data_IF_137229278116
#
_entry.id   IF_137229278116
#
_cell.length_a   1.000
_cell.length_b   1.000
_cell.length_c   1.000
_cell.angle_alpha   90.00
_cell.angle_beta   90.00
_cell.angle_gamma   90.00
#
_symmetry.space_group_name_H-M   'P 1'
#
loop_
_entity.id
_entity.type
_entity.pdbx_description
1 polymer ?
#
# COMPACT_ATOMS: atom_id res chain seq x y z
N UNK A 1 -6.34 -5.54 -11.67
CA UNK A 1 -6.91 -4.99 -10.63
C UNK A 1 -6.45 -4.01 -10.07
N UNK A 2 -7.11 -2.93 -9.65
CA UNK A 2 -6.36 -1.65 -9.66
C UNK A 2 -6.74 -1.43 -7.73
N UNK A 3 -5.63 -1.20 -7.47
CA UNK A 3 -5.66 -0.56 -5.95
C UNK A 3 -4.85 0.61 -5.90
N UNK A 4 -5.98 1.30 -4.78
CA UNK A 4 -5.37 3.05 -4.51
C UNK A 4 -5.21 3.11 -3.10
N UNK A 5 -4.20 3.60 -2.61
CA UNK A 5 -3.68 4.01 -1.55
C UNK A 5 -3.83 5.49 -1.82
N UNK A 6 -5.10 6.31 -0.97
CA UNK A 6 -4.88 7.33 -0.33
C UNK A 6 -4.88 7.88 0.45
N UNK A 7 -3.36 8.75 1.18
CA UNK A 7 -3.04 9.51 2.30
C UNK A 7 -3.88 10.54 2.45
N UNK A 8 -3.87 9.86 3.96
CA UNK A 8 -5.03 11.37 4.25
C UNK A 8 -4.25 11.86 5.21
N UNK A 9 -3.40 11.72 6.48
CA UNK A 9 -2.62 12.67 7.49
C UNK A 9 -1.72 12.21 7.07
N UNK A 10 -0.88 12.90 6.78
CA UNK A 10 0.86 13.18 6.36
C UNK A 10 1.36 14.03 8.46
N UNK A 11 1.83 13.17 9.28
CA UNK A 11 2.00 13.53 10.09
C UNK A 11 4.28 13.13 10.00
N UNK A 12 4.45 14.52 11.56
CA UNK A 12 5.75 13.99 11.85
C UNK A 12 5.53 12.77 12.47
N UNK A 13 6.51 11.82 11.53
CA UNK A 13 7.14 10.36 11.81
C UNK A 13 6.38 9.39 10.85
N UNK A 14 5.22 9.73 10.57
CA UNK A 14 4.24 8.58 10.14
C UNK A 14 3.51 9.26 8.85
N UNK A 15 2.73 8.40 8.58
CA UNK A 15 1.71 8.63 7.55
C UNK A 15 0.60 7.54 7.43
N UNK A 16 -0.61 8.03 7.87
CA UNK A 16 -2.10 7.27 7.80
C UNK A 16 -2.59 7.63 6.43
N UNK A 17 -2.95 6.31 5.71
CA UNK A 17 -3.81 6.24 4.47
C UNK A 17 -4.93 4.96 4.67
N UNK A 18 -5.57 5.47 3.53
CA UNK A 18 -7.03 4.21 3.56
C UNK A 18 -6.45 3.49 1.92
N UNK A 19 -6.55 2.31 2.08
CA UNK A 19 -6.74 1.48 0.60
C UNK A 19 -7.77 1.03 0.44
N UNK A 20 -7.75 0.74 -1.27
CA UNK A 20 -9.52 1.10 -1.84
C UNK A 20 -9.28 0.07 -2.71
N UNK A 21 -10.12 -0.53 -3.43
CA UNK A 21 -10.00 -1.68 -4.91
C UNK A 21 -10.54 -0.64 -5.63
N UNK A 22 -10.24 0.00 -6.63
CA UNK A 22 -11.04 0.86 -7.88
C UNK A 22 -11.78 -0.28 -9.17
N UNK A 23 -12.61 -0.02 -8.77
CA UNK A 23 -13.74 -0.91 -9.90
C UNK A 23 -14.51 0.17 -10.87
N UNK A 24 -14.40 -0.27 -12.25
CA UNK A 24 -15.78 0.62 -13.18
C UNK A 24 -17.21 0.22 -12.34
N UNK A 25 -18.07 1.28 -12.76
CA UNK A 25 -19.00 1.18 -12.47
C UNK A 25 -19.52 0.46 -13.70
N UNK A 26 -20.63 -0.75 -13.58
CA UNK A 26 -20.99 -1.50 -14.63
C UNK A 26 -22.87 -1.51 -14.24
N UNK A 27 -23.16 -0.10 -15.18
CA UNK A 27 -24.44 0.38 -15.07
C UNK A 27 -24.82 0.69 -16.85
N UNK A 28 -25.84 0.70 -17.27
CA UNK A 28 -26.52 0.61 -18.92
C UNK A 28 -26.31 2.12 -18.76
N UNK A 29 -26.38 3.41 -17.26
CA UNK A 29 -26.59 4.48 -17.90
C UNK A 29 -25.73 5.38 -17.23
N UNK A 30 -24.97 4.91 -15.96
CA UNK A 30 -23.65 5.40 -14.96
C UNK A 30 -22.32 5.03 -15.55
N UNK A 31 -21.76 6.40 -15.77
CA UNK A 31 -20.01 5.60 -16.39
C UNK A 31 -19.13 6.20 -14.91
N UNK A 32 -18.40 5.56 -14.78
CA UNK A 32 -17.15 5.86 -13.89
C UNK A 32 -16.33 4.92 -13.13
N UNK A 33 -16.13 5.00 -12.06
CA UNK A 33 -15.63 4.32 -11.25
C UNK A 33 -16.42 4.26 -9.96
N UNK A 34 -15.71 3.22 -9.25
CA UNK A 34 -16.22 2.78 -7.63
C UNK A 34 -14.95 2.85 -6.93
N UNK A 35 -14.82 3.44 -5.92
CA UNK A 35 -14.07 2.61 -4.65
C UNK A 35 -14.15 2.29 -3.70
N UNK A 36 -13.83 1.05 -3.41
CA UNK A 36 -14.40 0.22 -2.49
C UNK A 36 -13.22 -0.66 -1.64
N UNK A 37 -13.34 0.29 -0.17
CA UNK A 37 -12.42 0.33 0.91
C UNK A 37 -12.12 -0.71 1.74
N UNK A 38 -10.48 -1.27 1.52
CA UNK A 38 -10.42 -2.38 2.23
C UNK A 38 -9.91 -2.27 3.87
N UNK A 39 -8.93 -1.36 4.03
CA UNK A 39 -8.67 -1.05 5.15
C UNK A 39 -7.78 0.21 5.25
N UNK A 40 -7.34 0.37 6.36
CA UNK A 40 -5.70 1.81 6.93
C UNK A 40 -4.50 1.46 6.47
N UNK A 41 -3.78 2.06 6.04
CA UNK A 41 -2.41 2.33 5.72
C UNK A 41 -1.58 2.82 6.54
N UNK A 42 -0.19 2.40 7.09
CA UNK A 42 0.61 3.13 7.84
C UNK A 42 1.92 2.54 6.70
N UNK A 43 2.68 4.01 6.62
CA UNK A 43 3.86 4.29 6.39
C UNK A 43 4.95 5.40 7.09
N UNK A 44 6.37 5.04 6.78
CA UNK A 44 7.13 6.29 7.66
C UNK A 44 6.22 7.82 7.08
N UNK A 45 7.35 8.89 7.14
CA UNK A 45 7.22 10.01 7.50
C UNK A 45 6.97 10.25 5.51
N UNK A 46 5.64 11.16 5.48
CA UNK A 46 5.64 11.58 3.74
C UNK A 46 7.18 12.85 3.57
N UNK A 47 6.98 12.64 2.34
CA UNK A 47 8.98 13.41 1.76
C UNK A 47 8.01 13.93 0.78
N UNK A 48 7.88 15.35 0.30
CA UNK A 48 7.61 16.59 -0.69
C UNK A 48 8.64 16.02 -1.84
N UNK A 49 8.94 14.94 -2.25
CA UNK A 49 9.81 14.56 -3.27
C UNK A 49 9.70 15.15 -4.51
N UNK A 50 8.26 16.11 -4.73
CA UNK A 50 7.94 16.77 -6.04
C UNK A 50 8.81 18.02 -5.58
N UNK A 51 9.15 18.47 -4.40
CA UNK A 51 9.60 19.86 -4.16
C UNK A 51 11.26 19.76 -3.78
N UNK A 52 11.76 18.50 -4.12
CA UNK A 52 13.06 18.70 -3.80
C UNK A 52 13.36 17.68 -2.17
N UNK A 53 12.83 17.52 -1.83
CA UNK A 53 12.62 16.78 -0.10
C UNK A 53 13.40 15.24 -0.85
N UNK A 54 14.59 15.00 0.53
CA UNK A 54 15.35 13.80 0.40
C UNK A 54 15.04 12.73 0.79
N UNK A 55 15.18 11.36 0.61
CA UNK A 55 14.79 10.11 1.43
C UNK A 55 15.42 10.19 2.73
N UNK A 56 15.25 9.72 3.43
CA UNK A 56 15.76 9.53 4.44
C UNK A 56 15.54 8.46 4.79
N UNK A 57 16.84 7.27 4.86
CA UNK A 57 16.81 6.13 4.64
C UNK A 57 15.88 5.32 6.20
N UNK A 58 15.35 4.27 5.90
CA UNK A 58 14.62 3.77 6.96
C UNK A 58 13.26 4.39 7.68
N UNK A 59 13.27 6.03 7.32
CA UNK A 59 12.43 6.71 7.09
C UNK A 59 11.68 7.39 6.85
N UNK A 60 11.60 6.99 5.62
CA UNK A 60 10.85 7.44 4.29
C UNK A 60 9.65 7.17 4.10
N UNK A 61 8.42 7.40 3.72
CA UNK A 61 7.23 6.94 3.19
C UNK A 61 8.06 7.17 1.28
N UNK A 62 7.12 5.94 0.72
CA UNK A 62 7.98 6.11 -1.02
C UNK A 62 6.95 7.30 -1.57
N UNK A 63 7.67 7.51 -2.99
CA UNK A 63 6.94 8.24 -3.85
C UNK A 63 5.50 8.17 -4.27
N UNK A 64 4.93 9.48 -4.50
CA UNK A 64 3.41 9.20 -5.20
C UNK A 64 4.02 8.34 -6.57
N UNK A 65 2.91 7.92 -6.65
CA UNK A 65 3.07 6.79 -8.56
C UNK A 65 2.14 5.58 -8.46
N UNK A 66 2.48 5.32 -9.51
CA UNK A 66 1.70 4.19 -9.66
C UNK A 66 2.57 2.72 -10.06
N UNK A 67 2.62 1.50 -9.53
CA UNK A 67 3.80 0.37 -9.45
C UNK A 67 2.89 -0.49 -9.28
N UNK A 68 3.53 -1.35 -10.13
CA UNK A 68 3.00 -2.71 -10.32
C UNK A 68 3.30 -3.89 -9.42
N UNK A 69 2.16 -4.65 -9.14
CA UNK A 69 2.32 -5.23 -7.91
C UNK A 69 2.77 -6.66 -8.29
N UNK A 70 3.73 -7.38 -7.81
CA UNK A 70 3.52 -8.96 -8.09
C UNK A 70 3.78 -9.34 -6.37
N UNK A 71 3.63 -11.31 -6.34
CA UNK A 71 3.85 -11.38 -5.25
C UNK A 71 4.99 -12.59 -5.25
N UNK A 72 5.98 -12.43 -4.52
CA UNK A 72 7.18 -12.88 -4.42
C UNK A 72 7.30 -13.48 -3.04
N UNK A 73 8.34 -13.92 -2.87
CA UNK A 73 9.16 -14.47 -1.36
C UNK A 73 10.03 -13.80 -1.07
N UNK A 74 9.61 -13.28 0.42
CA UNK A 74 10.46 -12.50 0.78
C UNK A 74 11.01 -12.85 2.44
N UNK A 75 12.62 -13.14 1.43
CA UNK A 75 13.70 -13.53 2.59
C UNK A 75 13.67 -13.10 3.84
N UNK A 76 13.59 -11.71 4.34
CA UNK A 76 13.06 -11.06 5.16
C UNK A 76 12.11 -11.58 5.97
N UNK A 77 10.96 -11.47 5.63
CA UNK A 77 9.85 -12.18 6.54
C UNK A 77 9.61 -13.80 6.12
N UNK A 78 10.70 -14.31 5.21
CA UNK A 78 9.81 -15.72 5.31
C UNK A 78 8.28 -16.32 4.80
N UNK A 79 8.37 -15.29 4.24
CA UNK A 79 6.60 -15.18 3.27
C UNK A 79 6.56 -14.62 2.06
N UNK A 80 5.55 -15.27 1.22
CA UNK A 80 5.35 -14.80 -0.08
C UNK A 80 4.15 -13.23 -0.01
N UNK A 81 4.56 -12.44 -0.19
CA UNK A 81 4.38 -11.34 0.11
C UNK A 81 4.38 -10.50 -1.43
N UNK A 82 2.86 -9.29 -1.24
CA UNK A 82 3.17 -8.16 -1.97
C UNK A 82 3.90 -7.69 -2.44
N UNK A 83 4.93 -7.41 -3.95
CA UNK A 83 6.05 -6.63 -3.89
C UNK A 83 5.43 -5.30 -5.14
N UNK A 84 5.99 -4.17 -5.00
CA UNK A 84 5.96 -2.46 -5.46
C UNK A 84 7.08 -2.57 -6.59
N UNK A 85 6.96 -2.84 -7.80
CA UNK A 85 7.97 -3.18 -8.76
C UNK A 85 8.68 -1.27 -9.00
N UNK A 86 9.91 -1.48 -9.11
CA UNK A 86 10.21 -0.23 -10.19
C UNK A 86 9.63 0.83 -8.76
N UNK A 87 9.80 0.89 -7.93
CA UNK A 87 9.65 2.12 -6.99
C UNK A 87 10.91 2.93 -6.89
N UNK A 88 11.09 3.99 -7.33
CA UNK A 88 12.18 5.15 -7.45
C UNK A 88 12.82 5.19 -5.76
N UNK A 89 13.80 5.15 -6.16
CA UNK A 89 15.16 5.44 -4.81
C UNK A 89 15.00 3.99 -3.98
N UNK A 90 14.08 3.17 -3.75
CA UNK A 90 13.44 2.13 -3.13
C UNK A 90 13.64 0.95 -3.84
N UNK A 91 13.74 -0.27 -3.01
CA UNK A 91 13.91 -1.94 -2.91
C UNK A 91 13.40 -2.67 -1.98
N UNK A 92 12.53 -3.25 -3.02
CA UNK A 92 11.95 -4.42 -1.56
C UNK A 92 10.81 -4.09 -0.86
N UNK A 93 9.93 -3.09 -1.80
CA UNK A 93 9.16 -2.12 -1.45
C UNK A 93 7.59 -3.24 -1.19
N UNK A 94 7.15 -3.48 0.41
CA UNK A 94 5.97 -4.48 0.08
C UNK A 94 4.80 -4.03 0.71
N UNK A 95 4.20 -4.73 0.93
CA UNK A 95 2.70 -4.62 2.06
C UNK A 95 2.94 -5.86 2.77
N UNK A 96 3.50 -5.57 4.20
CA UNK A 96 3.72 -6.78 5.01
C UNK A 96 2.67 -6.19 6.59
N UNK A 97 2.62 -7.28 7.45
CA UNK A 97 2.21 -6.45 8.69
C UNK A 97 2.81 -5.97 9.76
N UNK A 98 2.43 -5.41 10.59
CA UNK A 98 3.18 -4.34 11.57
C UNK A 98 2.13 -3.79 12.63
N UNK A 99 2.43 -2.74 13.32
CA UNK A 99 1.83 -2.00 14.19
C UNK A 99 2.18 -0.40 14.20
N UNK A 100 3.29 -0.56 14.19
CA UNK A 100 3.90 1.11 14.20
C UNK A 100 5.00 1.14 13.26
N UNK A 101 5.45 2.73 12.88
CA UNK A 101 6.29 3.02 12.13
C UNK A 101 7.67 2.09 12.27
N UNK A 102 8.07 1.24 13.91
CA UNK A 102 8.95 0.79 13.91
C UNK A 102 9.43 -0.36 13.12
N UNK A 103 8.16 -0.87 12.59
CA UNK A 103 8.17 -2.05 11.83
C UNK A 103 8.20 -1.93 10.34
N UNK A 104 8.41 -0.74 9.79
CA UNK A 104 8.90 -0.69 8.25
C UNK A 104 9.84 0.39 8.33
N UNK A 105 10.43 0.46 7.04
CA UNK A 105 11.65 1.30 6.73
C UNK A 105 10.78 2.00 4.96
N UNK A 106 9.73 1.95 4.56
CA UNK A 106 9.68 2.28 3.63
C UNK A 106 8.12 1.32 3.34
N UNK A 107 8.33 0.20 3.24
CA UNK A 107 7.04 -0.82 3.43
C UNK A 107 5.70 -0.23 3.71
N UNK A 108 4.65 -0.69 3.04
CA UNK A 108 3.30 -0.44 3.57
C UNK A 108 2.73 -1.32 4.65
N UNK A 109 2.10 -0.76 5.38
CA UNK A 109 1.54 -1.30 6.83
C UNK A 109 -0.03 -1.55 6.71
N UNK A 110 -0.72 -2.74 6.53
CA UNK A 110 -2.19 -2.37 6.71
C UNK A 110 -3.03 -3.29 7.80
N UNK A 111 -3.84 -2.21 8.01
CA UNK A 111 -4.81 -2.85 9.28
C UNK A 111 -6.01 -1.54 9.28
N UNK A 112 -6.28 -1.48 10.71
CA UNK A 112 -7.17 -0.35 11.29
C UNK A 112 -6.64 0.59 12.07
N UNK A 113 -6.72 2.10 11.88
CA UNK A 113 -6.18 2.65 12.32
C UNK A 113 -7.24 3.42 13.28
N UNK A 114 -7.15 2.47 14.75
CA UNK A 114 -7.86 3.01 15.99
C UNK A 114 -7.38 3.33 16.83
N UNK A 115 -6.43 3.90 16.98
CA UNK A 115 -5.66 4.21 17.40
C UNK A 115 -4.27 5.07 16.60
N UNK A 116 -3.28 6.59 17.47
CA UNK A 116 -3.08 7.45 17.22
C UNK A 116 -0.96 6.45 16.99
N UNK A 117 -0.81 6.55 14.95
CA UNK A 117 -0.06 6.31 14.73
C UNK A 117 0.71 5.14 14.55
N UNK A 118 -0.88 3.70 14.47
CA UNK A 118 -1.10 2.62 14.97
C UNK A 118 -1.84 2.01 14.00
N UNK A 119 -1.61 0.41 13.34
CA UNK A 119 -2.73 -0.18 12.49
C UNK A 119 -2.30 -1.67 13.22
N UNK A 120 -4.05 -2.06 13.70
CA UNK A 120 -4.38 -2.92 14.11
C UNK A 120 -4.74 -3.99 13.54
N UNK A 121 -4.89 -5.37 13.62
CA UNK A 121 -5.51 -6.52 13.27
C UNK A 121 -4.83 -6.82 11.80
N UNK A 122 -3.60 -6.51 11.61
CA UNK A 122 -2.43 -6.02 10.25
C UNK A 122 -2.39 -7.54 9.41
N UNK A 123 -2.41 -8.63 10.08
CA UNK A 123 -1.95 -9.91 9.42
C UNK A 123 -3.13 -10.14 8.41
N UNK A 124 -4.23 -9.58 9.17
CA UNK A 124 -5.53 -10.60 8.84
C UNK A 124 -5.46 -9.59 7.43
N UNK A 125 -5.36 -7.97 7.57
CA UNK A 125 -5.52 -7.61 5.76
C UNK A 125 -4.35 -8.24 5.25
N UNK A 126 -3.33 -8.16 5.73
CA UNK A 126 -2.33 -8.32 4.59
C UNK A 126 -2.88 -9.97 3.89
N UNK A 127 -3.57 -10.71 4.63
CA UNK A 127 -3.69 -12.48 3.90
C UNK A 127 -5.38 -11.40 3.28
N UNK A 128 -6.29 -10.67 3.41
CA UNK A 128 -7.21 -10.35 2.70
C UNK A 128 -6.67 -9.89 1.32
N UNK A 129 -5.95 -8.88 1.45
CA UNK A 129 -5.24 -8.12 0.36
C UNK A 129 -4.48 -9.13 -0.86
N UNK A 130 -3.56 -10.32 -0.10
CA UNK A 130 -3.06 -10.72 -0.76
C UNK A 130 -3.84 -11.57 -1.42
N UNK A 131 -5.22 -12.21 -1.61
CA UNK A 131 -5.98 -13.14 -1.60
C UNK A 131 -6.70 -12.46 -2.64
N UNK A 132 -6.72 -11.35 -2.41
CA UNK A 132 -7.44 -10.15 -3.67
C UNK A 132 -6.25 -10.50 -4.98
N UNK A 133 -5.11 -10.14 -4.85
CA UNK A 133 -4.17 -9.86 -5.50
C UNK A 133 -4.43 -11.40 -6.39
N UNK A 134 -4.22 -12.73 -5.55
CA UNK A 134 -3.76 -14.30 -6.19
C UNK A 134 -4.94 -14.20 -6.98
N UNK A 135 -6.15 -13.96 -6.34
CA UNK A 135 -7.23 -14.01 -7.31
C UNK A 135 -7.29 -13.41 -8.80
N UNK A 136 -6.87 -12.29 -8.54
CA UNK A 136 -6.49 -11.30 -9.99
C UNK A 136 -5.84 -11.81 -11.38
N UNK A 137 -4.94 -12.45 -10.44
CA UNK A 137 -3.71 -13.02 -10.96
C UNK A 137 -3.88 -14.22 -11.68
N UNK A 138 -4.73 -15.38 -11.42
CA UNK A 138 -5.55 -16.58 -11.35
C UNK A 138 -6.70 -16.43 -12.60
N UNK A 139 -6.92 -14.95 -12.96
CA UNK A 139 -7.69 -14.39 -13.86
C UNK A 139 -6.91 -14.09 -14.91
N UNK A 140 -5.80 -13.91 -14.94
CA UNK A 140 -4.47 -13.46 -15.88
C UNK A 140 -5.09 -11.69 -16.05
N UNK A 141 -5.30 -11.20 -14.98
CA UNK A 141 -4.95 -9.62 -14.49
C UNK A 141 -3.84 -9.34 -14.02
N UNK A 142 -3.24 -7.85 -14.42
CA UNK A 142 -2.36 -6.96 -13.82
C UNK A 142 -2.75 -6.55 -12.85
N UNK A 143 -2.01 -6.37 -11.63
CA UNK A 143 -2.02 -6.11 -10.61
C UNK A 143 -1.17 -4.50 -10.40
N UNK A 144 -1.94 -3.57 -9.94
CA UNK A 144 -1.54 -2.43 -10.02
C UNK A 144 -1.75 -1.69 -8.66
N UNK A 145 -0.97 -0.77 -7.90
CA UNK A 145 -1.43 0.25 -7.22
C UNK A 145 -1.15 1.41 -7.32
N UNK A 146 -2.06 2.54 -7.10
CA UNK A 146 -1.94 4.25 -7.32
C UNK A 146 -1.26 4.75 -6.04
N UNK A 147 -0.63 5.34 -5.64
CA UNK A 147 0.02 5.95 -4.53
C UNK A 147 -0.49 7.70 -4.68
N UNK A 148 -1.18 7.82 -3.84
CA UNK A 148 -2.01 9.57 -3.62
C UNK A 148 -2.27 9.82 -2.74
#
# INVERSE_FOLDING_TARGET
MELVLKRIAKKKGYTIGKLYVKQPIIDEYLRGEKFIYICDTLEPQWRDYAKGARKIKGKSAIPEGRYPIVITFSPTFKKWLPLLVNVPMFSGIRIHAGNTVKDTQGCILVGENREVGKVLNSRKYVEIIKSKIVEAKDKGEAVWIEIR
#
